data_IF_279103899350
#
_entry.id   IF_279103899350
#
_cell.length_a   1.000
_cell.length_b   1.000
_cell.length_c   1.000
_cell.angle_alpha   90.00
_cell.angle_beta   90.00
_cell.angle_gamma   90.00
#
_symmetry.space_group_name_H-M   'P 1'
#
loop_
_entity.id
_entity.type
_entity.pdbx_description
1 polymer ?
#
# COMPACT_ATOMS: atom_id res chain seq x y z
N UNK A 1 -9.88 3.79 7.49
CA UNK A 1 -10.24 3.09 6.76
C UNK A 1 -10.59 1.56 7.18
N UNK A 2 -10.99 0.93 6.84
CA UNK A 2 -11.92 -0.69 6.70
C UNK A 2 -11.49 -1.42 5.46
N UNK A 3 -11.24 -2.57 5.90
CA UNK A 3 -11.10 -3.53 4.51
C UNK A 3 -11.87 -4.79 5.78
N UNK A 4 -12.79 -4.78 5.01
CA UNK A 4 -14.37 -6.04 5.86
C UNK A 4 -14.46 -5.06 6.99
N UNK A 5 -14.71 -6.26 8.19
CA UNK A 5 -14.87 -5.50 9.80
C UNK A 5 -13.80 -5.16 10.45
N UNK A 6 -13.01 -5.25 9.62
CA UNK A 6 -11.97 -4.83 10.37
C UNK A 6 -10.79 -3.45 9.93
N UNK A 7 -10.34 -2.45 10.78
CA UNK A 7 -10.01 -1.56 10.50
C UNK A 7 -8.40 -1.46 10.61
N UNK A 8 -8.07 -0.55 9.30
CA UNK A 8 -6.55 -0.16 9.02
C UNK A 8 -6.04 0.75 9.90
N UNK A 9 -5.11 0.26 10.82
CA UNK A 9 -4.66 1.26 12.12
C UNK A 9 -2.89 0.94 12.29
N UNK A 10 -2.66 2.44 12.47
CA UNK A 10 -0.91 2.42 12.95
C UNK A 10 -1.21 1.75 14.25
N UNK A 11 -2.19 1.59 15.45
CA UNK A 11 -1.73 1.16 16.82
C UNK A 11 -1.55 -0.35 16.79
N UNK A 12 -2.01 -1.31 15.79
CA UNK A 12 -1.29 -2.44 15.55
C UNK A 12 0.30 -2.79 15.03
N UNK A 13 0.85 -1.66 14.32
CA UNK A 13 2.22 -1.50 14.62
C UNK A 13 2.99 -0.83 15.75
N UNK A 14 2.30 0.09 16.51
CA UNK A 14 2.82 0.57 17.53
C UNK A 14 2.74 -0.46 18.59
N UNK A 15 1.60 -1.58 18.68
CA UNK A 15 1.55 -2.82 19.35
C UNK A 15 2.82 -3.69 18.48
N UNK A 16 2.53 -3.94 18.05
CA UNK A 16 4.47 -4.98 17.17
C UNK A 16 5.43 -4.21 18.15
N UNK A 17 5.74 -3.39 18.11
CA UNK A 17 6.77 -2.37 18.43
C UNK A 17 7.25 -2.39 19.87
N UNK A 18 6.08 -2.70 20.74
CA UNK A 18 6.08 -3.15 21.76
C UNK A 18 6.09 -4.82 22.34
N UNK A 19 5.01 -5.27 21.81
CA UNK A 19 5.11 -7.02 21.89
C UNK A 19 6.19 -7.81 21.53
N UNK A 20 6.86 -7.43 20.53
CA UNK A 20 7.81 -7.73 19.80
C UNK A 20 9.27 -7.41 20.11
N UNK A 21 10.45 -8.15 19.82
CA UNK A 21 11.40 -7.73 19.33
C UNK A 21 12.09 -6.96 18.01
N UNK A 22 12.62 -5.80 18.28
CA UNK A 22 13.20 -4.89 17.07
C UNK A 22 13.59 -6.14 15.90
N UNK A 23 14.80 -6.89 16.44
CA UNK A 23 15.07 -8.12 15.66
C UNK A 23 14.15 -8.76 14.57
N UNK A 24 12.68 -9.09 14.82
CA UNK A 24 12.03 -9.77 14.18
C UNK A 24 11.18 -8.73 12.86
N UNK A 25 10.88 -7.57 13.20
CA UNK A 25 10.50 -6.71 12.01
C UNK A 25 10.84 -5.78 11.85
N UNK A 26 12.44 -5.01 12.49
CA UNK A 26 13.06 -4.33 11.61
C UNK A 26 12.48 -2.56 11.95
N UNK A 27 11.45 -2.38 12.55
CA UNK A 27 10.85 -0.96 12.93
C UNK A 27 11.14 -0.15 14.22
N UNK A 28 10.99 0.85 14.13
CA UNK A 28 11.27 1.28 15.54
C UNK A 28 9.94 2.86 15.03
N UNK A 29 9.63 3.62 16.82
CA UNK A 29 8.50 4.40 16.61
C UNK A 29 8.55 5.33 15.75
N UNK A 30 9.68 6.44 15.52
CA UNK A 30 9.95 7.03 14.03
C UNK A 30 9.89 6.33 12.71
N UNK A 31 9.55 5.40 12.44
CA UNK A 31 9.33 4.38 10.91
C UNK A 31 7.77 4.67 10.93
N UNK A 32 7.16 4.46 11.73
CA UNK A 32 5.60 4.54 11.98
C UNK A 32 5.16 5.98 12.35
N UNK A 33 5.64 6.61 13.26
CA UNK A 33 4.90 7.84 13.19
C UNK A 33 6.09 8.98 12.70
N UNK A 34 6.38 9.05 11.28
CA UNK A 34 7.54 9.86 10.70
C UNK A 34 6.99 11.24 10.97
N UNK A 35 8.57 11.96 11.62
CA UNK A 35 8.19 13.66 11.37
C UNK A 35 8.19 14.19 10.15
N UNK A 36 8.42 13.52 9.03
CA UNK A 36 8.82 13.88 7.36
C UNK A 36 7.35 12.45 6.81
N UNK A 37 6.44 12.68 6.10
CA UNK A 37 5.83 11.83 5.49
C UNK A 37 6.29 11.85 3.95
N UNK A 38 7.47 11.91 3.74
CA UNK A 38 7.79 12.11 2.58
C UNK A 38 8.54 11.03 2.48
N UNK A 39 9.44 11.05 3.70
CA UNK A 39 10.00 9.52 3.79
C UNK A 39 9.80 8.23 3.55
N UNK A 40 9.70 8.06 2.20
CA UNK A 40 10.01 6.50 1.66
C UNK A 40 10.10 5.18 2.35
N UNK A 41 11.62 5.17 2.98
CA UNK A 41 12.42 4.52 3.83
C UNK A 41 11.52 3.89 4.98
N UNK A 42 10.33 4.73 5.69
CA UNK A 42 9.58 4.41 6.55
C UNK A 42 8.56 3.20 6.06
N UNK A 43 8.00 3.93 4.77
CA UNK A 43 7.29 2.88 4.21
C UNK A 43 7.45 1.81 3.06
N UNK A 44 9.16 1.85 2.93
CA UNK A 44 9.60 0.48 2.73
C UNK A 44 9.55 -0.57 3.96
N UNK A 45 9.92 -0.04 4.94
CA UNK A 45 10.60 -0.80 6.16
C UNK A 45 9.01 -1.53 6.33
N UNK A 46 7.76 -0.53 6.72
CA UNK A 46 6.43 -0.83 7.44
C UNK A 46 6.02 -2.07 6.33
N UNK A 47 5.96 -2.28 4.89
CA UNK A 47 5.44 -2.99 4.41
C UNK A 47 6.48 -4.05 3.56
N UNK A 48 7.42 -4.46 4.76
CA UNK A 48 8.75 -5.55 4.88
C UNK A 48 8.08 -6.66 4.83
N UNK A 49 8.25 -7.43 4.51
CA UNK A 49 8.17 -9.07 4.71
C UNK A 49 7.91 -8.94 5.81
N UNK A 50 9.04 -9.06 6.68
CA UNK A 50 9.43 -9.21 8.09
C UNK A 50 8.35 -8.62 9.14
N UNK A 51 8.04 -7.16 8.85
CA UNK A 51 7.03 -6.65 9.51
C UNK A 51 5.44 -7.11 9.29
N UNK A 52 5.22 -7.63 8.12
CA UNK A 52 3.92 -8.12 7.23
C UNK A 52 3.89 -9.58 8.45
N UNK A 53 4.65 -10.52 8.15
CA UNK A 53 5.08 -12.11 9.22
C UNK A 53 4.68 -11.43 10.40
N UNK A 54 5.51 -10.37 11.08
CA UNK A 54 5.73 -10.18 12.73
C UNK A 54 4.32 -9.66 13.39
N UNK A 55 3.57 -9.28 12.52
CA UNK A 55 2.11 -9.00 12.50
C UNK A 55 1.34 -9.49 12.42
N UNK A 56 1.25 -11.10 12.57
CA UNK A 56 0.42 -12.11 12.26
C UNK A 56 0.34 -12.18 13.91
N UNK A 57 1.33 -11.98 14.71
CA UNK A 57 1.17 -11.90 16.57
C UNK A 57 0.48 -11.03 16.80
N UNK A 58 -0.50 -9.84 15.58
CA UNK A 58 -0.54 -8.78 16.52
C UNK A 58 -2.26 -9.54 16.57
N UNK A 59 -3.29 -9.00 17.84
CA UNK A 59 -4.59 -9.83 17.13
C UNK A 59 -5.73 -8.69 16.06
N UNK A 60 -6.57 -8.57 15.88
CA UNK A 60 -7.69 -8.39 15.10
C UNK A 60 -6.57 -7.21 13.50
N UNK A 61 -5.11 -7.74 13.51
CA UNK A 61 -4.76 -6.72 12.61
C UNK A 61 -4.73 -7.34 10.99
N UNK A 62 -5.42 -8.45 11.06
CA UNK A 62 -5.69 -8.37 9.37
C UNK A 62 -6.17 -7.82 8.19
N UNK A 63 -7.17 -6.95 8.64
CA UNK A 63 -7.11 -5.86 7.72
C UNK A 63 -5.32 -4.59 7.44
N UNK A 64 -5.11 -4.53 8.52
CA UNK A 64 -3.63 -4.02 8.66
C UNK A 64 -2.41 -4.35 7.72
N UNK A 65 -2.45 -5.95 7.87
CA UNK A 65 -1.63 -6.80 7.20
C UNK A 65 -2.09 -6.22 5.70
N UNK A 66 -3.12 -6.79 5.51
CA UNK A 66 -3.83 -6.32 3.95
C UNK A 66 -3.07 -5.61 2.93
N UNK A 67 -3.71 -4.31 3.88
CA UNK A 67 -3.91 -3.04 3.57
C UNK A 67 -1.91 -3.33 3.43
N UNK A 68 -0.44 -3.16 4.05
CA UNK A 68 0.32 -3.48 3.82
C UNK A 68 0.76 -4.42 2.65
N UNK A 69 0.20 -5.14 2.69
CA UNK A 69 0.38 -6.38 1.24
C UNK A 69 0.40 -5.48 0.00
N UNK A 70 -0.61 -4.84 -0.19
CA UNK A 70 -1.46 -3.75 -1.20
C UNK A 70 0.06 -2.65 -1.63
N UNK A 71 0.42 -1.75 -0.39
CA UNK A 71 1.85 -1.75 -0.77
C UNK A 71 2.65 -2.05 -0.94
N UNK A 72 2.85 -3.30 -0.24
CA UNK A 72 4.54 -4.49 -0.99
C UNK A 72 4.06 -4.52 -2.12
N UNK A 73 2.99 -5.08 -2.69
CA UNK A 73 2.64 -5.70 -4.06
C UNK A 73 3.17 -4.69 -4.91
N UNK A 74 2.57 -3.26 -4.65
CA UNK A 74 2.93 -1.63 -5.74
C UNK A 74 4.34 -1.30 -5.65
N UNK A 75 5.20 -1.42 -4.75
CA UNK A 75 6.91 -1.30 -4.67
C UNK A 75 7.11 -2.86 -5.56
N UNK A 76 6.75 -3.94 -5.23
CA UNK A 76 7.21 -5.25 -6.21
C UNK A 76 6.99 -4.74 -7.73
N UNK A 77 5.73 -4.72 -8.55
CA UNK A 77 5.60 -4.25 -9.51
C UNK A 77 6.46 -3.17 -9.95
N UNK A 78 6.22 -2.11 -9.36
CA UNK A 78 6.55 -0.80 -9.85
C UNK A 78 8.23 0.12 -9.99
N UNK A 79 8.47 -0.21 -8.43
CA UNK A 79 9.94 0.31 -7.63
C UNK A 79 11.10 -0.65 -7.87
N UNK A 80 10.73 -1.94 -7.65
CA UNK A 80 11.86 -2.67 -7.40
C UNK A 80 12.60 -3.39 -8.38
N UNK A 81 13.75 -3.06 -8.24
CA UNK A 81 14.86 -2.87 -9.47
C UNK A 81 14.82 -4.67 -10.02
N UNK A 82 14.89 -5.54 -9.20
CA UNK A 82 15.39 -7.06 -9.21
C UNK A 82 14.06 -8.21 -9.56
N UNK A 83 12.68 -6.94 -9.09
CA UNK A 83 11.54 -7.90 -10.17
C UNK A 83 11.17 -8.79 -11.38
N UNK A 84 11.16 -9.57 -11.80
CA UNK A 84 11.02 -10.26 -13.25
C UNK A 84 9.97 -9.30 -13.77
N UNK A 85 9.77 -9.32 -14.90
CA UNK A 85 8.71 -8.52 -14.92
C UNK A 85 7.33 -9.20 -15.31
N UNK A 86 7.51 -10.28 -15.42
CA UNK A 86 6.07 -11.17 -15.44
C UNK A 86 5.30 -11.29 -13.84
N UNK A 87 6.39 -11.36 -12.69
CA UNK A 87 5.92 -10.80 -11.59
C UNK A 87 5.44 -9.84 -11.18
N UNK A 88 6.15 -8.71 -12.36
CA UNK A 88 5.22 -7.21 -11.88
C UNK A 88 4.21 -7.32 -12.21
N UNK A 89 3.85 -8.06 -13.51
CA UNK A 89 2.38 -8.05 -13.69
C UNK A 89 1.45 -8.67 -13.13
N UNK A 90 2.24 -9.72 -12.55
CA UNK A 90 1.17 -10.53 -11.49
C UNK A 90 0.81 -9.57 -9.85
N UNK A 91 1.84 -8.70 -9.34
CA UNK A 91 2.00 -8.57 -8.35
C UNK A 91 0.76 -6.98 -8.96
N UNK A 92 0.92 -6.26 -9.58
CA UNK A 92 0.09 -5.56 -10.07
C UNK A 92 -1.27 -5.76 -9.80
N UNK A 93 -1.83 -6.90 -10.83
CA UNK A 93 -2.84 -7.32 -11.32
C UNK A 93 -3.10 -7.64 -9.71
N UNK A 94 -2.49 -8.45 -9.32
CA UNK A 94 -3.32 -9.17 -7.74
C UNK A 94 -3.54 -8.05 -6.80
N UNK A 95 -3.15 -6.53 -6.93
CA UNK A 95 -3.61 -5.63 -6.52
C UNK A 95 -4.66 -4.95 -6.93
N UNK A 96 -5.01 -4.95 -8.13
CA UNK A 96 -5.96 -4.62 -8.87
C UNK A 96 -7.39 -5.57 -8.47
N UNK A 97 -7.16 -6.78 -8.43
CA UNK A 97 -8.30 -7.53 -7.72
C UNK A 97 -8.66 -7.31 -6.42
N UNK A 98 -7.60 -6.82 -5.83
CA UNK A 98 -7.69 -6.82 -3.88
C UNK A 98 -8.75 -5.89 -3.60
N UNK A 99 -8.08 -4.14 -4.68
CA UNK A 99 -8.89 -3.16 -4.53
C UNK A 99 -10.02 -3.04 -5.12
N UNK A 100 -10.35 -3.68 -6.14
CA UNK A 100 -11.72 -3.84 -6.93
C UNK A 100 -12.78 -4.48 -5.86
N UNK A 101 -12.48 -6.01 -5.15
CA UNK A 101 -12.73 -6.49 -4.37
C UNK A 101 -13.67 -5.57 -3.13
N UNK A 102 -12.22 -5.20 -2.87
CA UNK A 102 -12.44 -3.90 -1.47
C UNK A 102 -13.86 -2.80 -1.72
N UNK A 103 -13.62 -2.20 -3.25
CA UNK A 103 -14.13 -1.32 -3.39
C UNK A 103 -15.14 -1.81 -3.66
N UNK A 104 -15.95 -2.93 -4.14
CA UNK A 104 -17.06 -3.50 -4.67
C UNK A 104 -18.07 -4.06 -3.51
N UNK A 105 -16.83 -4.46 -2.05
CA UNK A 105 -17.54 -4.44 -0.35
C UNK A 105 -17.81 -3.39 -0.54
N UNK A 106 -17.05 -2.43 -0.86
CA UNK A 106 -17.23 -1.16 0.30
C UNK A 106 -18.30 -0.21 -0.49
N UNK A 107 -18.59 -0.14 -1.70
CA UNK A 107 -19.94 0.50 -2.47
C UNK A 107 -21.47 -0.09 -1.43
N UNK A 108 -21.27 -1.57 -1.23
CA UNK A 108 -22.36 -2.52 -1.26
C UNK A 108 -22.60 -2.28 0.16
N UNK A 109 -21.96 -2.30 1.48
CA UNK A 109 -22.26 -2.21 2.75
C UNK A 109 -22.59 -0.49 3.27
N UNK A 110 -23.74 -0.42 3.85
CA UNK A 110 -23.94 0.81 4.10
C UNK A 110 -23.38 1.90 5.24
N UNK A 111 -23.10 3.01 5.07
CA UNK A 111 -22.90 4.11 6.40
C UNK A 111 -22.62 3.36 8.10
N UNK A 112 -24.19 2.86 8.21
CA UNK A 112 -24.29 2.42 9.60
C UNK A 112 -23.79 0.92 9.63
N UNK A 113 -23.41 -0.04 9.05
CA UNK A 113 -22.64 -0.68 8.90
C UNK A 113 -20.91 -0.73 9.96
N UNK A 114 -21.12 0.39 8.58
CA UNK A 114 -18.90 0.61 8.91
C UNK A 114 -19.19 1.28 9.68
N UNK A 115 -19.41 2.08 10.51
CA UNK A 115 -20.04 2.62 11.59
C UNK A 115 -19.65 2.05 12.70
N UNK A 116 -21.07 1.02 13.09
CA UNK A 116 -20.83 -0.04 14.09
C UNK A 116 -19.85 -1.07 13.62
N UNK A 117 -18.90 -1.59 12.94
CA UNK A 117 -17.84 -2.18 12.73
C UNK A 117 -16.51 -1.41 13.43
N UNK A 118 -16.49 -0.37 13.36
CA UNK A 118 -15.35 0.77 14.09
C UNK A 118 -15.67 0.78 15.47
N UNK A 119 -16.87 0.95 15.79
CA UNK A 119 -17.65 1.50 17.43
C UNK A 119 -17.47 0.29 18.27
N UNK A 120 -17.84 -1.21 17.99
CA UNK A 120 -17.59 -2.62 18.24
C UNK A 120 -15.94 -2.49 19.23
N UNK A 121 -15.59 -2.22 18.25
CA UNK A 121 -14.32 -2.49 18.38
C UNK A 121 -13.22 -1.28 19.28
N UNK A 122 -13.55 -0.60 19.51
CA UNK A 122 -13.38 0.58 20.27
C UNK A 122 -11.79 1.25 19.56
N UNK A 123 -11.79 1.38 18.09
CA UNK A 123 -11.17 1.83 17.17
C UNK A 123 -11.05 3.32 16.86
N UNK A 124 -12.14 4.00 17.33
CA UNK A 124 -12.85 5.62 17.74
C UNK A 124 -13.56 5.70 19.09
N UNK A 125 -12.94 6.42 19.84
CA UNK A 125 -13.46 7.34 20.52
C UNK A 125 -13.44 8.56 20.86
N UNK A 126 -13.02 9.38 19.46
CA UNK A 126 -12.93 10.65 19.24
C UNK A 126 -14.03 11.48 18.27
N UNK A 127 -15.00 12.36 18.03
CA UNK A 127 -15.15 13.26 16.87
C UNK A 127 -15.78 12.48 15.79
N UNK A 128 -16.88 11.61 15.79
CA UNK A 128 -17.98 11.19 14.71
C UNK A 128 -18.51 12.64 14.36
N UNK A 129 -17.35 13.61 13.45
CA UNK A 129 -17.80 15.02 13.20
C UNK A 129 -18.60 14.32 11.56
N UNK A 130 -19.68 14.10 11.16
CA UNK A 130 -20.09 14.48 9.98
C UNK A 130 -19.39 13.93 8.79
N UNK A 131 -18.89 12.45 8.97
CA UNK A 131 -18.25 12.13 8.12
C UNK A 131 -19.13 11.15 6.83
N UNK A 132 -18.74 12.07 5.48
CA UNK A 132 -19.01 10.71 4.53
C UNK A 132 -18.53 9.73 4.53
N UNK A 133 -19.00 8.32 4.05
CA UNK A 133 -19.24 6.95 3.74
C UNK A 133 -17.04 7.11 3.34
N UNK A 134 -16.97 7.77 2.72
CA UNK A 134 -15.62 7.82 1.93
C UNK A 134 -14.56 7.64 2.59
N UNK A 135 -14.44 8.16 3.82
CA UNK A 135 -13.43 7.89 4.85
C UNK A 135 -12.86 6.61 5.23
N UNK A 136 -13.68 5.39 4.99
CA UNK A 136 -13.63 4.14 5.37
C UNK A 136 -12.90 3.41 3.97
N UNK A 137 -12.43 4.44 2.93
CA UNK A 137 -11.74 3.51 1.52
C UNK A 137 -10.45 4.32 1.23
N UNK A 138 -9.95 3.84 0.40
CA UNK A 138 -8.60 4.24 -0.16
C UNK A 138 -9.56 5.88 -1.25
N UNK A 139 -8.42 6.88 -1.68
CA UNK A 139 -9.08 7.86 -2.32
C UNK A 139 -9.06 7.34 -3.60
N UNK A 140 -10.21 7.88 -4.29
CA UNK A 140 -10.20 7.47 -6.05
C UNK A 140 -8.97 7.62 -6.48
N UNK A 141 -7.98 8.82 -6.36
CA UNK A 141 -7.02 8.46 -7.28
C UNK A 141 -5.82 8.09 -7.27
N UNK A 142 -5.72 7.27 -6.18
CA UNK A 142 -5.30 6.28 -5.28
C UNK A 142 -5.79 4.75 -6.04
N UNK A 143 -6.74 4.14 -6.12
CA UNK A 143 -7.51 3.47 -6.47
C UNK A 143 -6.93 3.21 -8.08
N UNK A 144 -7.47 4.90 -8.90
CA UNK A 144 -7.45 4.90 -10.23
C UNK A 144 -5.64 4.88 -10.54
N UNK A 145 -5.17 4.99 -9.84
CA UNK A 145 -3.76 4.81 -10.43
C UNK A 145 -2.94 3.67 -10.19
N UNK A 146 -4.04 2.74 -9.39
CA UNK A 146 -3.43 1.49 -9.64
C UNK A 146 -3.87 0.47 -10.77
N UNK A 147 -5.07 0.71 -10.77
CA UNK A 147 -5.45 0.27 -11.95
C UNK A 147 -5.09 0.73 -13.53
N UNK A 148 -4.85 1.83 -13.60
CA UNK A 148 -3.64 2.69 -14.92
C UNK A 148 -2.86 1.76 -15.30
N UNK A 149 -1.84 1.90 -13.82
CA UNK A 149 -0.59 1.70 -14.00
C UNK A 149 -0.75 0.18 -14.37
N UNK A 150 -1.19 -0.72 -13.52
CA UNK A 150 -1.27 -2.27 -14.17
C UNK A 150 -1.65 -2.30 -15.49
N UNK A 151 -2.83 -2.05 -16.35
CA UNK A 151 -3.20 -1.92 -17.24
C UNK A 151 -2.39 -1.69 -18.04
N UNK A 152 -1.41 -0.43 -18.00
CA UNK A 152 -0.27 -0.15 -18.60
C UNK A 152 0.63 -0.79 -19.12
N UNK A 153 1.02 -1.51 -17.47
CA UNK A 153 2.18 -2.28 -17.57
C UNK A 153 1.91 -3.29 -19.13
N UNK A 154 0.29 -3.81 -18.77
CA UNK A 154 0.56 -5.38 -19.52
C UNK A 154 0.09 -4.49 -20.87
N UNK A 155 -0.13 -3.60 -21.24
CA UNK A 155 -0.33 -3.18 -22.25
C UNK A 155 1.59 -2.53 -23.08
N UNK A 156 2.18 -2.37 -22.16
CA UNK A 156 3.38 -2.24 -23.05
C UNK A 156 4.29 -3.65 -23.08
N UNK A 157 3.84 -4.36 -22.46
CA UNK A 157 4.11 -5.75 -22.62
C UNK A 157 3.80 -6.62 -24.01
N UNK A 158 2.67 -6.35 -24.00
CA UNK A 158 1.99 -6.67 -25.37
C UNK A 158 2.43 -6.14 -26.79
N UNK A 159 2.48 -4.47 -26.65
CA UNK A 159 3.03 -3.83 -27.57
C UNK A 159 4.39 -4.25 -28.02
N UNK A 160 6.05 -4.86 -27.06
CA UNK A 160 7.01 -5.19 -26.85
C UNK A 160 7.02 -6.96 -27.72
N UNK A 161 5.56 -7.46 -26.88
CA UNK A 161 5.52 -9.37 -27.87
C UNK A 161 5.17 -8.73 -29.48
N UNK A 162 4.47 -7.71 -29.94
CA UNK A 162 3.62 -7.33 -31.10
C UNK A 162 4.99 -7.01 -31.93
N UNK A 163 6.43 -6.81 -31.46
CA UNK A 163 7.04 -5.88 -32.09
C UNK A 163 6.86 -4.10 -32.52
N UNK A 164 5.95 -3.55 -31.48
CA UNK A 164 5.81 -2.26 -31.78
C UNK A 164 6.31 -1.28 -30.72
N UNK A 165 6.93 -2.13 -29.78
CA UNK A 165 7.96 -1.65 -29.15
C UNK A 165 9.29 -2.62 -29.23
N UNK A 166 10.46 -1.82 -28.67
CA UNK A 166 12.09 -1.77 -28.23
C UNK A 166 11.65 -2.94 -26.84
N UNK A 167 11.98 -3.95 -26.55
CA UNK A 167 12.57 -5.05 -25.38
C UNK A 167 12.42 -3.94 -24.04
N UNK A 168 13.67 -2.87 -24.49
CA UNK A 168 13.88 -1.81 -23.35
C UNK A 168 12.84 -1.43 -22.52
N UNK A 169 11.86 -0.85 -23.37
CA UNK A 169 10.25 -1.09 -22.76
C UNK A 169 10.19 -1.65 -21.58
N UNK A 170 10.25 -2.40 -21.27
CA UNK A 170 10.03 -3.39 -20.05
C UNK A 170 10.78 -3.32 -18.67
N UNK A 171 12.06 -2.32 -18.96
CA UNK A 171 12.35 -1.50 -17.84
C UNK A 171 11.71 -0.36 -16.93
N UNK A 172 10.64 -1.49 -16.44
CA UNK A 172 9.70 -0.50 -15.59
C UNK A 172 10.32 0.34 -14.39
N UNK A 173 11.69 -0.17 -14.08
CA UNK A 173 12.14 0.99 -13.11
C UNK A 173 12.67 2.68 -13.85
N UNK A 174 12.49 2.54 -15.16
CA UNK A 174 12.73 3.99 -15.40
C UNK A 174 10.98 4.58 -15.51
N UNK A 175 9.89 4.03 -15.11
CA UNK A 175 8.84 4.33 -15.25
C UNK A 175 8.19 4.99 -14.00
N UNK A 176 9.39 5.31 -12.87
CA UNK A 176 9.01 5.98 -11.85
C UNK A 176 10.00 7.47 -11.49
N UNK A 177 9.93 8.13 -10.97
CA UNK A 177 10.02 9.85 -10.86
C UNK A 177 11.64 9.71 -9.56
N UNK A 178 12.06 8.54 -9.35
CA UNK A 178 12.87 8.75 -8.43
C UNK A 178 14.37 9.02 -8.90
N UNK A 179 14.49 8.92 -9.79
CA UNK A 179 15.43 9.74 -10.47
C UNK A 179 15.62 11.12 -10.79
N UNK A 180 14.09 11.57 -11.29
CA UNK A 180 14.25 12.85 -11.06
C UNK A 180 14.79 13.60 -9.21
N UNK A 181 13.28 12.94 -8.43
CA UNK A 181 14.44 13.48 -7.16
C UNK A 181 15.16 13.58 -6.41
N UNK A 182 15.86 12.48 -7.40
CA UNK A 182 17.58 12.62 -6.88
C UNK A 182 17.89 13.97 -7.23
N UNK A 183 17.76 14.11 -8.54
CA UNK A 183 18.46 15.33 -9.34
C UNK A 183 17.95 16.73 -8.63
N UNK A 184 16.88 16.65 -8.04
CA UNK A 184 16.36 17.89 -7.22
C UNK A 184 16.86 17.85 -6.09
N UNK A 185 17.31 16.63 -5.82
CA UNK A 185 18.09 16.78 -4.11
C UNK A 185 19.46 17.59 -4.36
N UNK A 186 20.24 16.92 -5.51
CA UNK A 186 21.77 17.06 -6.18
C UNK A 186 21.60 18.44 -6.21
N UNK A 187 20.51 19.52 -7.01
CA UNK A 187 20.41 20.70 -7.29
C UNK A 187 20.45 21.59 -5.57
N UNK A 188 19.62 21.44 -5.21
CA UNK A 188 19.16 21.70 -3.55
C UNK A 188 20.33 22.06 -2.80
N UNK A 189 21.45 20.55 -3.02
CA UNK A 189 22.87 20.20 -1.81
C UNK A 189 23.69 21.69 -2.77
N UNK A 190 24.10 21.69 -4.02
CA UNK A 190 24.76 23.11 -4.30
C UNK A 190 24.26 24.65 -3.87
#
# INVERSE_FOLDING_TARGET
MLIGDQAVTVDHLLQLIKSSSKMSHNLVKSDVIPKDRQNYQSCEKISSEAAFNALTSVPNSRATQIYLQIIRNIRLAFISTDTKYIDRIYYAWLNVFIVRFWYTWFTKTTKNELDSSLNQRNYIKQNIRTSTKRQYFMTHPALFSIEINSHTLVYIALLTIQCQLPEECLNVSLFNSQSCEREFRLCRSM
#
